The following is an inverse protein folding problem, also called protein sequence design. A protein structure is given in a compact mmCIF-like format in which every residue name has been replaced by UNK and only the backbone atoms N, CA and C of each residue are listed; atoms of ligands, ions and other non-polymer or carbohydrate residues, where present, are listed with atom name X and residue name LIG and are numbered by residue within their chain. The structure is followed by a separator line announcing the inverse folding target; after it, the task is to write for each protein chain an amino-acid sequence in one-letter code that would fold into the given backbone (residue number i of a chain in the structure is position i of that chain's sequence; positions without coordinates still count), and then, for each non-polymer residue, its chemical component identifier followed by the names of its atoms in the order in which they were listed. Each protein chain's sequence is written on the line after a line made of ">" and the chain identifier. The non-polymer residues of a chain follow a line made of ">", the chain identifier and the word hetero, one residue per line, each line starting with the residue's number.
data_IF_426744682969
#
_entry.id   IF_426744682969
#
_cell.length_a   1.000
_cell.length_b   1.000
_cell.length_c   1.000
_cell.angle_alpha   90.00
_cell.angle_beta   90.00
_cell.angle_gamma   90.00
#
_symmetry.space_group_name_H-M   'P 1'
#
loop_
_entity.id
_entity.type
_entity.pdbx_description
1 polymer ?
#
# COMPACT_ATOMS: atom_id res chain seq x y z
N UNK A 1 -12.96 36.92 18.08
CA UNK A 1 -12.84 35.65 18.40
C UNK A 1 -11.97 35.58 19.57
N UNK A 2 -11.86 35.66 20.74
CA UNK A 2 -11.25 35.66 21.91
C UNK A 2 -11.25 34.14 22.11
N UNK A 3 -10.25 33.45 22.05
CA UNK A 3 -9.94 32.24 21.60
C UNK A 3 -9.11 31.68 23.41
N UNK A 4 -9.77 31.54 24.35
CA UNK A 4 -9.11 32.11 25.54
C UNK A 4 -8.45 30.41 26.13
N UNK A 5 -7.18 30.48 25.16
CA UNK A 5 -6.09 29.24 25.33
C UNK A 5 -4.70 29.18 26.44
N UNK A 6 -5.07 30.59 27.19
CA UNK A 6 -4.24 30.59 27.84
C UNK A 6 -3.60 29.40 29.47
N UNK A 7 -4.43 28.31 29.02
CA UNK A 7 -4.11 27.17 30.03
C UNK A 7 -3.67 26.19 28.73
N UNK A 8 -2.73 26.36 28.12
CA UNK A 8 -2.33 25.12 26.80
C UNK A 8 -1.09 24.82 27.58
N UNK A 9 -1.66 23.27 27.87
CA UNK A 9 -0.88 22.29 28.81
C UNK A 9 0.16 21.25 27.09
N UNK A 10 0.96 21.81 27.44
CA UNK A 10 2.01 21.47 26.08
C UNK A 10 2.66 20.01 26.44
N UNK A 11 2.92 18.92 25.63
CA UNK A 11 3.26 18.00 26.38
C UNK A 11 3.86 17.00 24.39
N UNK A 12 4.15 15.74 24.45
CA UNK A 12 4.42 14.33 23.66
C UNK A 12 2.42 14.45 23.03
N UNK A 13 2.66 14.80 21.84
CA UNK A 13 1.49 14.28 20.98
C UNK A 13 1.43 13.02 21.08
N UNK A 14 -0.07 13.19 21.55
CA UNK A 14 -0.85 11.20 21.92
C UNK A 14 -1.57 11.01 20.48
N UNK A 15 -2.59 12.25 20.21
CA UNK A 15 -3.46 12.02 19.41
C UNK A 15 -3.22 12.73 18.15
N UNK A 16 -3.68 11.90 17.06
CA UNK A 16 -3.14 12.79 15.47
C UNK A 16 -5.06 12.70 15.21
N UNK A 17 -5.59 14.12 14.91
CA UNK A 17 -6.86 14.34 14.51
C UNK A 17 -6.81 14.52 13.36
N UNK A 18 -7.36 13.74 11.78
CA UNK A 18 -7.33 13.76 10.84
C UNK A 18 -8.64 14.07 10.56
N UNK A 19 -8.46 15.38 9.31
CA UNK A 19 -9.57 16.34 8.49
C UNK A 19 -10.30 15.02 7.71
N UNK A 20 -11.42 14.83 7.60
CA UNK A 20 -12.07 13.74 6.34
C UNK A 20 -11.53 14.03 4.73
N UNK A 21 -11.26 15.63 4.60
CA UNK A 21 -10.21 15.52 3.41
C UNK A 21 -8.80 15.47 3.62
N UNK A 22 -8.38 14.75 4.42
CA UNK A 22 -6.88 14.55 4.81
C UNK A 22 -6.15 15.72 4.53
N UNK A 23 -6.50 16.71 4.15
CA UNK A 23 -5.23 18.17 3.86
C UNK A 23 -5.29 19.01 5.44
N UNK A 24 -5.44 18.93 6.28
CA UNK A 24 -5.55 19.24 7.32
C UNK A 24 -5.43 18.11 8.86
N UNK A 25 -4.41 18.45 9.91
CA UNK A 25 -4.43 17.70 10.50
C UNK A 25 -4.23 18.09 12.31
N UNK A 26 -4.99 17.56 13.29
CA UNK A 26 -4.76 18.33 14.37
C UNK A 26 -3.89 17.35 15.37
N UNK A 27 -2.91 17.97 16.11
CA UNK A 27 -2.66 17.20 17.31
C UNK A 27 -3.16 17.49 18.83
N UNK A 28 -2.92 16.34 19.51
CA UNK A 28 -3.30 16.71 20.87
C UNK A 28 -2.74 16.08 21.59
N UNK A 29 -1.40 16.21 22.67
CA UNK A 29 -1.56 17.78 23.41
C UNK A 29 -1.08 18.54 21.77
N UNK A 30 -0.56 20.19 22.62
CA UNK A 30 -0.21 20.70 21.89
C UNK A 30 1.26 20.56 21.77
N UNK A 31 2.30 20.34 20.63
CA UNK A 31 3.67 19.84 20.80
C UNK A 31 4.58 20.76 21.72
N UNK A 32 5.27 20.15 23.02
CA UNK A 32 6.09 21.07 23.44
C UNK A 32 7.42 21.25 22.39
N UNK A 33 7.84 20.71 21.83
CA UNK A 33 9.03 20.63 21.07
C UNK A 33 9.03 20.23 19.27
N UNK A 34 10.01 20.72 18.38
CA UNK A 34 9.91 20.07 17.59
C UNK A 34 9.37 18.53 16.97
N UNK A 35 8.18 18.09 16.12
CA UNK A 35 8.23 16.78 15.56
C UNK A 35 8.33 16.70 14.39
N UNK A 36 8.68 15.51 13.92
CA UNK A 36 8.53 15.11 12.56
C UNK A 36 7.49 14.17 11.85
N UNK A 37 6.33 14.57 11.26
CA UNK A 37 5.03 13.77 10.55
C UNK A 37 5.44 12.73 9.95
N UNK A 38 5.37 11.27 10.14
CA UNK A 38 5.27 10.76 8.65
C UNK A 38 3.91 10.37 8.32
N UNK A 39 3.76 10.49 7.06
CA UNK A 39 2.64 10.30 6.14
C UNK A 39 2.73 8.81 5.50
N UNK A 40 1.82 8.27 5.69
CA UNK A 40 2.10 6.91 4.76
C UNK A 40 1.01 6.99 3.63
N UNK A 41 1.74 7.03 2.50
CA UNK A 41 1.80 7.09 0.89
C UNK A 41 1.83 6.25 0.70
N UNK A 42 0.34 5.29 -0.70
CA UNK A 42 0.79 4.60 -0.64
C UNK A 42 1.55 5.08 -2.05
N UNK A 43 2.49 4.05 -2.06
CA UNK A 43 3.26 4.37 -3.46
C UNK A 43 2.74 4.02 -4.70
N UNK A 44 2.62 4.28 -5.77
CA UNK A 44 2.22 4.79 -7.05
C UNK A 44 3.29 4.15 -7.78
N UNK A 45 2.54 3.27 -8.29
CA UNK A 45 3.47 2.54 -9.66
C UNK A 45 3.75 3.32 -11.28
N UNK A 46 5.16 4.12 -10.93
CA UNK A 46 5.25 4.31 -12.02
C UNK A 46 5.28 3.60 -13.11
N UNK A 47 5.07 4.10 -14.48
CA UNK A 47 4.83 3.81 -15.89
C UNK A 47 6.64 3.15 -16.17
N UNK A 48 6.63 1.39 -16.53
CA UNK A 48 7.25 0.58 -16.58
C UNK A 48 7.59 1.06 -18.48
N UNK A 49 8.55 1.75 -18.65
CA UNK A 49 9.23 2.17 -20.03
C UNK A 49 10.11 1.79 -20.53
N UNK A 50 11.17 1.28 -19.53
CA UNK A 50 12.16 0.61 -20.38
C UNK A 50 12.46 -0.28 -19.38
N UNK A 51 13.28 -1.82 -20.00
CA UNK A 51 13.40 -2.98 -19.90
C UNK A 51 14.15 -3.17 -18.20
N UNK A 52 14.75 -2.35 -17.82
CA UNK A 52 15.34 -2.51 -16.22
C UNK A 52 14.42 -1.44 -15.13
N UNK A 53 13.59 -1.38 -15.29
CA UNK A 53 11.80 -0.80 -14.80
C UNK A 53 11.63 -2.05 -13.09
N UNK A 54 11.78 -1.70 -12.35
CA UNK A 54 11.47 -2.49 -11.00
C UNK A 54 10.27 -2.13 -10.35
N UNK A 55 9.34 -3.18 -10.63
CA UNK A 55 8.35 -3.37 -10.21
C UNK A 55 7.92 -3.14 -8.47
N UNK A 56 7.32 -2.48 -8.29
CA UNK A 56 7.28 -2.18 -6.78
C UNK A 56 6.65 -3.42 -5.98
N UNK A 57 5.83 -4.27 -6.81
CA UNK A 57 5.50 -5.80 -6.20
C UNK A 57 6.88 -6.58 -5.73
N UNK A 58 6.63 -7.23 -4.83
CA UNK A 58 7.78 -8.32 -5.03
C UNK A 58 8.20 -9.53 -6.00
N UNK A 59 9.22 -10.03 -6.46
CA UNK A 59 9.50 -10.16 -7.99
C UNK A 59 8.77 -11.68 -7.73
N UNK A 60 8.37 -12.72 -6.24
CA UNK A 60 7.91 -13.58 -6.55
C UNK A 60 5.98 -12.98 -7.18
N UNK A 61 5.58 -12.35 -6.99
CA UNK A 61 4.42 -12.22 -7.39
C UNK A 61 3.98 -11.43 -8.91
N UNK A 62 5.30 -11.45 -10.13
CA UNK A 62 5.20 -11.28 -10.89
C UNK A 62 4.43 -11.89 -12.06
N UNK A 63 4.52 -13.31 -12.05
CA UNK A 63 3.29 -14.31 -12.42
C UNK A 63 1.66 -13.80 -12.37
N UNK A 64 1.49 -12.94 -10.92
CA UNK A 64 -0.23 -12.94 -11.14
C UNK A 64 -0.13 -11.38 -12.21
N UNK A 65 0.53 -10.36 -12.41
CA UNK A 65 0.51 -9.43 -12.98
C UNK A 65 0.44 -9.99 -14.47
N UNK A 66 1.69 -10.77 -14.82
CA UNK A 66 1.72 -11.71 -16.35
C UNK A 66 0.21 -12.42 -16.66
N UNK A 67 -0.77 -12.97 -16.09
CA UNK A 67 -1.83 -14.13 -15.54
C UNK A 67 -2.41 -13.14 -16.15
N UNK A 68 -3.07 -11.68 -15.35
CA UNK A 68 -3.80 -10.88 -16.08
C UNK A 68 -3.29 -10.10 -17.34
N UNK A 69 -2.35 -9.89 -17.58
CA UNK A 69 -1.82 -9.41 -19.12
C UNK A 69 -2.68 -10.56 -19.90
N UNK A 70 -2.09 -11.82 -19.65
CA UNK A 70 -2.00 -12.96 -20.71
C UNK A 70 -3.90 -13.40 -20.95
N UNK A 71 -4.92 -13.14 -19.84
CA UNK A 71 -6.49 -12.62 -19.72
C UNK A 71 -6.38 -11.52 -21.24
N UNK A 72 -6.20 -10.22 -20.94
CA UNK A 72 -6.49 -9.69 -21.99
C UNK A 72 -5.99 -9.95 -23.36
N UNK A 73 -5.03 -10.52 -23.35
CA UNK A 73 -3.96 -11.05 -24.76
C UNK A 73 -4.77 -12.03 -25.31
N UNK A 74 -5.33 -13.09 -24.90
CA UNK A 74 -6.16 -14.29 -25.03
C UNK A 74 -7.79 -13.50 -25.53
N UNK A 75 -8.37 -12.72 -24.78
CA UNK A 75 -9.71 -11.88 -25.70
C UNK A 75 -9.31 -11.07 -26.31
N UNK A 76 -8.25 -10.57 -26.68
CA UNK A 76 -8.07 -9.86 -28.20
C UNK A 76 -8.04 -10.94 -29.25
N UNK A 77 -7.15 -12.07 -28.95
CA UNK A 77 -7.14 -13.22 -29.89
C UNK A 77 -8.61 -14.01 -30.05
N UNK A 78 -9.53 -13.64 -29.40
CA UNK A 78 -11.23 -14.31 -29.39
C UNK A 78 -10.83 -15.52 -28.65
N UNK A 79 -10.15 -16.24 -28.16
CA UNK A 79 -9.59 -17.16 -27.46
C UNK A 79 -10.14 -17.35 -26.05
N UNK A 80 -11.76 -17.53 -25.54
CA UNK A 80 -12.38 -17.31 -24.42
C UNK A 80 -11.78 -18.91 -23.73
N UNK A 81 -11.45 -19.77 -24.11
CA UNK A 81 -10.62 -20.74 -22.78
C UNK A 81 -9.84 -20.87 -22.30
N UNK A 82 -8.91 -20.45 -23.72
CA UNK A 82 -7.33 -19.81 -22.59
C UNK A 82 -7.57 -18.44 -22.47
N UNK A 83 -8.31 -17.59 -22.28
CA UNK A 83 -8.88 -16.65 -21.59
C UNK A 83 -9.01 -17.02 -20.39
N UNK A 84 -10.28 -18.07 -19.83
CA UNK A 84 -10.92 -18.32 -18.79
C UNK A 84 -9.47 -19.10 -18.20
N UNK A 85 -8.42 -19.67 -18.84
CA UNK A 85 -7.25 -20.36 -17.57
C UNK A 85 -6.43 -19.29 -17.42
N UNK A 86 -6.13 -18.49 -17.92
CA UNK A 86 -5.52 -16.94 -17.52
C UNK A 86 -6.32 -16.25 -16.22
N UNK A 87 -7.24 -15.83 -16.37
CA UNK A 87 -8.21 -15.58 -15.58
C UNK A 87 -8.13 -16.08 -14.22
N UNK A 88 -8.50 -18.19 -14.31
CA UNK A 88 -8.59 -18.35 -13.03
C UNK A 88 -6.98 -18.83 -12.50
N UNK A 89 -5.74 -18.77 -12.79
CA UNK A 89 -4.67 -18.63 -12.61
C UNK A 89 -4.48 -17.10 -11.77
N UNK A 90 -4.55 -16.17 -12.54
CA UNK A 90 -4.60 -14.68 -11.50
C UNK A 90 -5.43 -14.74 -10.08
N UNK A 91 -6.82 -15.09 -10.39
CA UNK A 91 -7.52 -15.57 -9.07
C UNK A 91 -6.65 -16.58 -8.26
N UNK A 92 -6.25 -17.31 -8.49
CA UNK A 92 -5.12 -18.34 -7.93
C UNK A 92 -4.47 -17.25 -7.27
N UNK A 93 -3.14 -17.01 -7.93
CA UNK A 93 -2.13 -16.15 -7.69
C UNK A 93 -2.61 -15.20 -6.70
N UNK A 94 -3.41 -14.37 -7.02
CA UNK A 94 -4.58 -13.50 -5.99
C UNK A 94 -4.51 -13.86 -4.44
N UNK A 95 -5.29 -15.13 -4.55
CA UNK A 95 -5.87 -15.64 -3.05
C UNK A 95 -4.10 -16.49 -2.58
N UNK A 96 -3.23 -16.48 -3.13
CA UNK A 96 -2.06 -17.25 -2.08
C UNK A 96 -1.19 -15.42 -1.72
N UNK A 97 -1.26 -14.36 -2.69
CA UNK A 97 -0.72 -13.50 -1.97
C UNK A 97 -1.41 -12.59 -1.33
N UNK A 98 -2.87 -12.25 -1.13
CA UNK A 98 -3.29 -12.26 0.18
C UNK A 98 -3.20 -12.86 1.14
N UNK A 99 -2.96 -14.22 1.60
CA UNK A 99 -2.88 -15.26 2.14
C UNK A 99 -1.32 -15.00 3.07
N UNK A 100 -0.39 -14.69 1.97
CA UNK A 100 1.13 -15.07 2.28
C UNK A 100 1.06 -13.23 2.87
N UNK A 101 0.10 -11.90 2.27
CA UNK A 101 0.56 -10.79 3.00
C UNK A 101 -0.31 -10.60 4.30
N UNK A 102 -1.36 -11.39 5.07
CA UNK A 102 -2.09 -11.78 5.73
C UNK A 102 -1.61 -12.12 6.80
N UNK A 103 -0.87 -13.37 6.61
CA UNK A 103 -0.13 -13.62 7.30
C UNK A 103 1.68 -13.45 7.00
N UNK A 104 2.08 -12.79 7.32
CA UNK A 104 3.42 -12.18 6.98
C UNK A 104 4.41 -13.44 7.85
N UNK A 105 4.68 -14.34 7.19
CA UNK A 105 5.59 -15.07 7.92
C UNK A 105 6.67 -14.22 8.74
N UNK A 106 6.79 -13.97 9.53
CA UNK A 106 8.54 -13.50 10.21
C UNK A 106 9.47 -13.22 9.83
N UNK A 107 10.48 -12.80 8.71
CA UNK A 107 11.56 -12.79 8.15
C UNK A 107 12.75 -13.05 9.14
N UNK A 108 12.64 -12.46 10.62
CA UNK A 108 13.88 -13.18 11.24
C UNK A 108 13.09 -13.84 12.33
N UNK A 109 13.83 -14.81 12.73
CA UNK A 109 14.34 -15.55 13.42
C UNK A 109 15.77 -15.53 13.57
N UNK A 110 16.32 -14.08 14.37
CA UNK A 110 17.89 -13.68 14.76
C UNK A 110 17.68 -15.22 15.41
N UNK A 111 18.46 -16.13 15.53
CA UNK A 111 19.69 -16.71 16.39
C UNK A 111 20.18 -15.87 17.32
N UNK A 112 19.48 -15.78 18.74
CA UNK A 112 20.46 -15.52 19.93
C UNK A 112 21.24 -16.35 20.00
#
# INVERSE_FOLDING_TARGET
>A
NVDDADTQTYGEPRFIIRSPDSRKFGVSPIPDKVYRIWYFAWDLPTALSAHGDTIVFPDMYTPVLLARARYYMWQFKDNPQASAFALDDYKKGLRQMRSNLLNPVPKYMSVI
#
